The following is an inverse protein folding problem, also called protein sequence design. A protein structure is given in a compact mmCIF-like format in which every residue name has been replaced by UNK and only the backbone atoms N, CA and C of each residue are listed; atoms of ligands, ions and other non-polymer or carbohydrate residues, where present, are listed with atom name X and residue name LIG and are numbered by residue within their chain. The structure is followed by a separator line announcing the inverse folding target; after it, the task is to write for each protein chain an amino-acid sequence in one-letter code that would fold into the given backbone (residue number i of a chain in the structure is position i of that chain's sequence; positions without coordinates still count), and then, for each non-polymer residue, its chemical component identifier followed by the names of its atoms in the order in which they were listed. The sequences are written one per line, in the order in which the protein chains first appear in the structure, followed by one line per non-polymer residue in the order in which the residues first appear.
data_IF_249061626259
#
_entry.id   IF_249061626259
#
_cell.length_a   1.000
_cell.length_b   1.000
_cell.length_c   1.000
_cell.angle_alpha   90.00
_cell.angle_beta   90.00
_cell.angle_gamma   90.00
#
_symmetry.space_group_name_H-M   'P 1'
#
loop_
_entity.id
_entity.type
_entity.pdbx_description
1 polymer ?
#
# COMPACT_ATOMS: atom_id res chain seq x y z
N UNK A 1 7.07 9.33 -12.02
CA UNK A 1 5.58 9.35 -11.64
C UNK A 1 5.26 10.57 -11.11
N UNK A 2 4.21 11.26 -10.98
CA UNK A 2 4.02 12.39 -10.69
C UNK A 2 5.07 12.62 -8.84
N UNK A 3 5.87 13.39 -8.40
CA UNK A 3 6.42 13.78 -7.54
C UNK A 3 5.47 13.88 -6.49
N UNK A 4 4.16 14.48 -6.50
CA UNK A 4 2.83 14.77 -5.23
C UNK A 4 2.48 12.89 -5.25
N UNK A 5 2.60 12.11 -5.23
CA UNK A 5 2.35 10.83 -5.35
C UNK A 5 3.02 10.11 -4.49
N UNK A 6 2.69 9.66 -3.12
CA UNK A 6 3.34 9.03 -2.11
C UNK A 6 3.00 7.18 -2.12
N UNK A 7 3.49 6.55 -2.28
CA UNK A 7 2.76 5.00 -1.95
C UNK A 7 2.33 4.43 -0.97
N UNK A 8 1.37 3.76 -1.10
CA UNK A 8 1.23 2.86 0.61
C UNK A 8 1.04 1.66 0.57
N UNK A 9 2.30 1.27 1.51
CA UNK A 9 1.59 -0.80 1.10
C UNK A 9 0.86 -0.89 2.48
N UNK A 10 -0.16 -1.80 2.83
CA UNK A 10 -1.02 -2.45 3.54
C UNK A 10 -0.79 -3.54 3.60
N UNK A 11 0.06 -4.37 4.79
CA UNK A 11 -0.33 -5.50 5.02
C UNK A 11 -1.26 -6.28 6.13
N UNK A 12 -2.08 -6.91 5.57
CA UNK A 12 -3.38 -6.98 6.98
C UNK A 12 -3.23 -7.54 7.90
N UNK A 13 -2.18 -8.93 7.32
CA UNK A 13 -2.13 -9.88 7.73
C UNK A 13 -3.61 -10.71 8.05
N UNK A 14 -4.27 -10.45 7.38
CA UNK A 14 -5.77 -11.40 7.67
C UNK A 14 -5.79 -12.90 8.00
N UNK A 15 -4.51 -13.61 6.99
CA UNK A 15 -3.92 -15.25 7.37
C UNK A 15 -3.97 -15.48 8.23
N UNK A 16 -2.85 -14.31 9.21
CA UNK A 16 -2.45 -14.71 10.76
C UNK A 16 -3.01 -13.98 11.36
N UNK A 17 -4.29 -14.66 12.38
CA UNK A 17 -4.56 -13.39 14.09
C UNK A 17 -4.07 -13.19 14.79
N UNK A 18 -2.88 -13.60 14.53
CA UNK A 18 -1.99 -13.45 15.61
C UNK A 18 -1.30 -12.00 15.31
N UNK A 19 -0.41 -12.17 14.78
CA UNK A 19 -0.12 -11.31 13.58
C UNK A 19 -0.71 -10.00 13.11
N UNK A 20 -2.04 -10.30 12.49
CA UNK A 20 -3.00 -8.99 12.49
C UNK A 20 -3.25 -8.30 13.63
N UNK A 21 -3.12 -8.87 14.90
CA UNK A 21 -3.25 -8.50 16.13
C UNK A 21 -2.09 -7.23 16.73
N UNK A 22 -1.03 -8.26 16.64
CA UNK A 22 0.12 -7.63 16.43
C UNK A 22 0.98 -6.49 16.04
N UNK A 23 0.93 -6.46 14.77
CA UNK A 23 1.19 -5.70 13.62
C UNK A 23 0.12 -4.35 12.82
N UNK A 24 -0.73 -5.04 12.11
CA UNK A 24 -2.07 -4.58 11.33
C UNK A 24 -2.80 -3.61 12.68
N UNK A 25 -3.39 -3.84 13.04
CA UNK A 25 -4.52 -3.01 13.95
C UNK A 25 -3.66 -1.82 15.08
N UNK A 26 -2.47 -1.64 15.41
CA UNK A 26 -1.92 -1.09 15.69
C UNK A 26 -0.91 0.10 15.19
N UNK A 27 -0.36 -0.39 13.87
CA UNK A 27 -0.08 0.03 12.76
C UNK A 27 -0.85 0.90 11.93
N UNK A 28 -2.20 0.48 11.93
CA UNK A 28 -3.11 1.54 10.68
C UNK A 28 -3.50 2.58 11.56
N UNK A 29 -3.59 2.90 12.73
CA UNK A 29 -3.60 4.15 13.57
C UNK A 29 -2.47 5.23 13.27
N UNK A 30 -0.84 4.32 13.41
CA UNK A 30 0.06 5.59 12.88
C UNK A 30 0.22 5.74 11.01
N UNK A 31 -0.67 5.10 10.59
CA UNK A 31 -0.74 5.52 8.91
C UNK A 31 -1.65 6.42 9.26
N UNK A 32 -2.65 6.28 9.44
CA UNK A 32 -3.79 7.31 9.56
C UNK A 32 -2.97 8.64 9.40
N UNK A 33 -2.09 8.79 11.26
CA UNK A 33 -1.86 10.17 11.09
C UNK A 33 -0.81 10.54 10.66
N UNK A 34 0.03 10.01 9.61
CA UNK A 34 0.94 10.09 8.63
C UNK A 34 0.08 10.63 7.73
N UNK A 35 -0.72 10.00 6.92
CA UNK A 35 -1.76 10.28 5.65
C UNK A 35 -2.40 12.14 6.45
N UNK A 36 -2.68 11.96 7.15
CA UNK A 36 -3.27 12.85 7.36
C UNK A 36 -2.81 14.34 7.89
N UNK A 37 -1.40 14.09 8.43
CA UNK A 37 -0.64 15.76 8.42
C UNK A 37 0.29 16.11 6.68
N UNK A 38 0.37 14.40 5.75
CA UNK A 38 0.54 14.74 4.61
C UNK A 38 -0.22 16.07 3.88
N UNK A 39 0.68 17.18 2.83
CA UNK A 39 0.10 17.84 2.66
C UNK A 39 -1.42 17.84 1.64
N UNK A 40 -2.13 18.90 1.92
CA UNK A 40 -3.42 18.89 1.23
C UNK A 40 -3.24 18.46 -0.33
N UNK A 41 -2.61 18.83 -1.11
CA UNK A 41 -2.07 18.32 -2.20
C UNK A 41 -1.71 16.68 -2.87
N UNK A 42 -1.31 16.44 -1.69
CA UNK A 42 -0.37 14.88 -1.91
C UNK A 42 -1.01 13.59 -2.07
N UNK A 43 -1.25 13.01 -2.83
CA UNK A 43 -1.68 11.98 -3.59
C UNK A 43 -1.28 10.16 -2.90
N UNK A 44 -2.20 9.55 -2.61
CA UNK A 44 -1.60 8.39 -2.16
C UNK A 44 -1.93 6.87 -3.14
N UNK A 45 -0.98 6.11 -3.78
CA UNK A 45 -0.94 4.96 -4.51
C UNK A 45 -0.78 3.95 -3.60
N UNK A 46 -2.20 3.32 -3.37
CA UNK A 46 -2.64 2.16 -1.86
C UNK A 46 -3.03 0.98 -2.96
N UNK A 47 -1.56 0.11 -2.05
CA UNK A 47 -1.84 -1.20 -2.46
C UNK A 47 -1.79 -2.04 -1.19
N UNK A 48 -2.50 -3.67 -1.27
CA UNK A 48 -2.70 -3.86 -0.05
C UNK A 48 -3.38 -5.35 -0.31
N UNK A 49 -2.93 -6.14 0.51
CA UNK A 49 -3.92 -7.25 0.19
C UNK A 49 -5.02 -7.87 0.28
N UNK A 50 -6.06 -6.29 0.78
CA UNK A 50 -7.33 -6.75 0.98
C UNK A 50 -7.69 -5.81 0.16
N UNK A 51 -9.08 -6.21 -0.16
CA UNK A 51 -9.84 -5.01 -1.17
C UNK A 51 -10.77 -3.77 -0.60
N UNK A 52 -10.64 -4.00 1.12
CA UNK A 52 -11.07 -3.31 1.78
C UNK A 52 -10.36 -2.00 2.19
N UNK A 53 -9.16 -1.77 2.11
CA UNK A 53 -8.20 -1.10 2.52
C UNK A 53 -8.83 0.24 2.05
N UNK A 54 -8.31 0.57 1.10
CA UNK A 54 -7.97 1.49 0.20
C UNK A 54 -9.69 2.32 0.00
N UNK A 55 -11.02 1.35 -0.17
CA UNK A 55 -11.79 2.52 0.13
C UNK A 55 -12.10 3.20 1.44
N UNK A 56 -11.68 2.11 2.44
CA UNK A 56 -11.72 2.29 3.84
C UNK A 56 -10.83 3.47 4.10
N UNK A 57 -9.43 4.39 3.87
CA UNK A 57 -8.41 4.91 3.72
C UNK A 57 -9.36 6.31 3.01
N UNK A 58 -9.66 6.04 1.47
CA UNK A 58 -10.93 7.32 0.59
C UNK A 58 -11.92 7.59 2.01
N UNK A 59 -12.10 6.97 2.52
CA UNK A 59 -12.97 7.33 3.64
C UNK A 59 -12.22 8.16 4.77
N UNK A 60 -11.28 7.92 4.90
CA UNK A 60 -10.64 8.82 6.16
C UNK A 60 -9.74 9.91 5.39
N UNK A 61 -9.13 9.99 4.21
CA UNK A 61 -8.11 10.80 3.69
C UNK A 61 -9.10 11.88 3.01
N UNK A 62 -9.97 11.23 1.94
CA UNK A 62 -10.86 11.89 1.38
C UNK A 62 -10.54 10.63 -0.18
N UNK A 63 -11.40 10.73 -0.87
CA UNK A 63 -11.37 9.79 -1.84
C UNK A 63 -10.39 10.19 -3.12
N UNK A 64 -10.65 11.71 -3.56
CA UNK A 64 -9.90 12.11 -4.71
C UNK A 64 -8.22 11.74 -4.38
N UNK A 65 -7.87 12.03 -3.04
CA UNK A 65 -6.68 11.37 -2.25
C UNK A 65 -5.85 9.70 -2.76
N UNK A 66 -7.09 9.05 -2.98
CA UNK A 66 -6.58 7.98 -2.98
C UNK A 66 -6.17 7.31 -4.11
N UNK A 67 -5.43 6.51 -4.52
CA UNK A 67 -5.23 6.43 -6.29
C UNK A 67 -5.09 4.47 -6.06
N UNK A 68 -5.57 4.09 -6.85
CA UNK A 68 -5.42 2.17 -7.10
C UNK A 68 -5.52 2.16 -8.45
N UNK A 69 -4.46 0.98 -8.84
CA UNK A 69 -4.34 0.34 -10.09
C UNK A 69 -6.05 -0.74 -10.00
N UNK A 70 -6.93 0.15 -11.68
CA UNK A 70 -7.71 -1.01 -11.37
C UNK A 70 -7.67 -2.20 -11.77
N UNK A 71 -8.33 -3.34 -11.09
CA UNK A 71 -7.56 -4.54 -10.88
C UNK A 71 -9.05 -5.42 -11.57
N UNK A 72 -9.08 -6.47 -12.10
CA UNK A 72 -9.93 -7.47 -12.47
C UNK A 72 -10.17 -8.72 -11.17
N UNK A 73 -9.10 -8.84 -10.22
CA UNK A 73 -9.01 -10.21 -9.69
C UNK A 73 -9.16 -9.65 -8.36
N UNK A 74 -9.64 -10.49 -6.85
CA UNK A 74 -9.89 -10.15 -5.72
C UNK A 74 -8.49 -10.12 -5.37
N UNK A 75 -8.02 -9.45 -4.43
CA UNK A 75 -6.90 -8.91 -3.50
C UNK A 75 -6.30 -10.21 -3.08
N UNK A 76 -7.06 -11.34 -2.09
CA UNK A 76 -7.14 -12.52 -1.92
C UNK A 76 -6.81 -13.50 -2.36
N UNK A 77 -7.22 -13.92 -3.55
CA UNK A 77 -7.07 -15.32 -4.45
C UNK A 77 -5.82 -14.76 -5.46
N UNK A 78 -5.53 -13.08 -6.01
CA UNK A 78 -4.55 -13.02 -6.79
C UNK A 78 -3.38 -14.11 -7.18
N UNK A 79 -2.65 -14.83 -6.25
CA UNK A 79 -1.96 -15.70 -6.40
C UNK A 79 -2.24 -16.76 -6.80
N UNK A 80 -3.79 -17.31 -6.83
CA UNK A 80 -4.13 -18.53 -7.58
C UNK A 80 -4.33 -18.13 -8.99
N UNK A 81 -4.17 -17.26 -9.73
CA UNK A 81 -4.31 -17.35 -10.84
C UNK A 81 -2.83 -16.59 -11.68
N UNK A 82 -2.57 -16.63 -13.23
CA UNK A 82 -1.86 -15.80 -14.06
C UNK A 82 -2.27 -14.56 -14.18
N UNK A 83 -3.28 -13.95 -13.82
CA UNK A 83 -3.92 -12.95 -14.02
C UNK A 83 -3.54 -12.05 -12.97
N UNK A 84 -3.85 -12.30 -11.74
CA UNK A 84 -3.84 -12.08 -10.42
C UNK A 84 -2.28 -12.32 -10.07
N UNK A 85 -1.73 -12.79 -9.96
CA UNK A 85 0.25 -12.51 -10.31
C UNK A 85 0.63 -11.25 -11.39
N UNK A 86 0.15 -11.35 -12.58
CA UNK A 86 0.40 -9.91 -13.40
C UNK A 86 -0.03 -8.44 -12.48
N UNK A 87 -1.16 -8.50 -12.10
CA UNK A 87 -1.83 -7.51 -11.49
C UNK A 87 -0.90 -6.89 -10.07
N UNK A 88 -0.45 -8.14 -9.18
CA UNK A 88 0.40 -8.42 -8.33
C UNK A 88 1.78 -7.59 -8.69
N UNK A 89 2.60 -7.78 -9.36
CA UNK A 89 3.46 -6.92 -10.64
C UNK A 89 3.58 -5.62 -10.52
N UNK A 90 1.67 -5.27 -11.04
CA UNK A 90 1.21 -4.11 -11.55
C UNK A 90 1.76 -3.14 -10.26
N UNK A 91 1.22 -3.65 -9.62
CA UNK A 91 1.12 -2.84 -8.41
C UNK A 91 2.30 -2.54 -7.99
N UNK A 92 3.10 -3.87 -7.43
CA UNK A 92 4.54 -3.95 -6.89
C UNK A 92 5.62 -2.39 -8.04
N UNK A 93 5.28 -2.82 -8.99
CA UNK A 93 6.21 -2.02 -10.28
C UNK A 93 5.91 -0.62 -10.17
N UNK A 94 4.05 0.11 -9.84
CA UNK A 94 3.78 1.47 -9.76
C UNK A 94 4.05 1.98 -8.37
N UNK A 95 4.00 0.94 -7.12
CA UNK A 95 4.61 1.34 -6.09
C UNK A 95 6.19 1.87 -6.30
N UNK A 96 7.08 0.95 -6.74
CA UNK A 96 8.66 0.50 -6.71
C UNK A 96 8.48 2.07 -7.47
N UNK A 97 7.77 2.99 -8.51
CA UNK A 97 8.03 4.70 -8.80
C UNK A 97 7.85 5.66 -8.21
N UNK A 98 7.21 5.77 -6.61
CA UNK A 98 7.16 6.51 -6.07
C UNK A 98 8.05 6.63 -5.11
N UNK A 99 8.54 8.13 -5.20
CA UNK A 99 9.57 8.49 -4.50
C UNK A 99 9.47 8.45 -3.01
N UNK A 100 8.27 9.01 -2.03
CA UNK A 100 7.81 7.96 -0.73
C UNK A 100 7.44 6.93 -0.41
N UNK A 101 7.32 6.30 0.45
CA UNK A 101 7.50 4.79 0.26
C UNK A 101 6.15 5.03 2.05
N UNK A 102 5.18 4.80 2.63
CA UNK A 102 4.65 4.34 3.17
C UNK A 102 4.22 2.51 3.25
N UNK A 103 5.23 2.23 4.37
CA UNK A 103 5.43 0.36 4.20
C UNK A 103 5.11 -0.03 5.57
N UNK A 104 3.71 -1.07 5.52
CA UNK A 104 3.80 -1.63 6.39
C UNK A 104 4.37 -1.98 7.37
N UNK A 105 5.09 -2.55 8.40
CA UNK A 105 6.13 -3.48 8.98
C UNK A 105 6.15 -4.78 8.66
N UNK A 106 7.61 -5.15 8.24
CA UNK A 106 7.54 -6.97 7.90
C UNK A 106 6.41 -7.12 6.62
N UNK A 107 6.74 -6.00 5.67
CA UNK A 107 6.02 -6.54 4.42
C UNK A 107 7.22 -6.85 3.31
N UNK A 108 7.50 -8.08 2.86
CA UNK A 108 8.55 -8.27 2.03
C UNK A 108 7.99 -7.65 0.33
N UNK A 109 6.18 -7.23 0.63
CA UNK A 109 5.88 -6.87 -0.85
C UNK A 109 7.01 -5.04 -1.16
N UNK A 110 6.05 -4.28 -0.27
CA UNK A 110 7.08 -3.05 0.02
C UNK A 110 8.71 -3.37 -0.01
N UNK A 111 9.54 -3.96 0.56
CA UNK A 111 11.02 -4.39 0.44
C UNK A 111 11.34 -4.79 -1.08
N UNK A 112 10.63 -5.55 -1.48
CA UNK A 112 10.58 -5.91 -3.11
C UNK A 112 10.33 -5.02 -3.87
N UNK A 113 9.84 -3.83 -3.55
CA UNK A 113 9.13 -3.06 -4.40
C UNK A 113 9.82 -1.79 -4.36
N UNK A 114 10.55 -1.51 -2.97
CA UNK A 114 11.85 -0.26 -2.80
C UNK A 114 13.31 -0.76 -3.55
N UNK A 115 13.70 -2.55 -3.63
CA UNK A 115 14.53 -2.89 -4.09
C UNK A 115 14.61 -2.58 -5.65
N UNK A 116 12.87 -2.99 -6.56
CA UNK A 116 12.81 -2.87 -7.71
C UNK A 116 13.11 -1.45 -8.45
N UNK A 117 12.58 -0.16 -7.14
CA UNK A 117 12.58 1.02 -7.37
C UNK A 117 13.63 1.64 -7.36
N UNK A 118 15.21 0.50 -7.27
CA UNK A 118 16.74 1.23 -6.84
C UNK A 118 16.73 1.65 -5.59
N UNK A 119 16.09 1.67 -4.53
CA UNK A 119 16.27 1.52 -3.34
C UNK A 119 16.57 3.25 -2.75
N UNK A 120 15.94 4.00 -3.47
CA UNK A 120 16.20 5.64 -3.74
C UNK A 120 14.67 5.69 -2.68
N UNK A 121 13.85 5.48 -3.07
CA UNK A 121 12.21 6.07 -2.05
C UNK A 121 12.81 6.31 -0.34
N UNK A 122 12.22 7.36 -0.64
CA UNK A 122 12.38 7.56 1.58
C UNK A 122 10.97 6.70 2.13
N UNK A 123 11.37 6.11 2.79
CA UNK A 123 10.51 4.65 3.43
C UNK A 123 9.94 5.35 4.96
N UNK A 124 8.91 5.34 5.16
CA UNK A 124 8.19 5.28 6.93
C UNK A 124 7.27 4.45 6.75
N UNK A 125 8.53 3.58 7.78
CA UNK A 125 7.79 2.10 8.39
C UNK A 125 6.81 2.03 9.43
N UNK A 126 5.37 1.76 9.55
CA UNK A 126 4.20 2.55 10.26
C UNK A 126 3.54 0.80 11.02
#
# INVERSE_FOLDING_TARGET
MDETVAGVQVRTWRDDPRRQRKYHRPAVKRLLELLQRAPAGQRFFVVSDSDEIAPWLAGEVGPTRVIQFPRRTRRHQSWQSTAGMIEDLIDMWLLARTRHLYASYLSTFSEAAWWIGGAQADVDVF
#
